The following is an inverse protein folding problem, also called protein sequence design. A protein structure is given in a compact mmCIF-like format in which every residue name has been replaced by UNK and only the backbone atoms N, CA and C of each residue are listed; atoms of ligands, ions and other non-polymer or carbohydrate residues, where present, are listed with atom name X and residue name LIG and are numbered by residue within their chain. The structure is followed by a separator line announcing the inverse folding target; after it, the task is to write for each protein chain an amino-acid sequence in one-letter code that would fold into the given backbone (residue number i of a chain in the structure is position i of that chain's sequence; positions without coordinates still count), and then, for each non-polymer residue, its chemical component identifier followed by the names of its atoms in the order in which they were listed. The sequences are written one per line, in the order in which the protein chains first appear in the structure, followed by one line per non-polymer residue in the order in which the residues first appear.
data_IF_253235290681
#
_entry.id   IF_253235290681
#
_cell.length_a   1.000
_cell.length_b   1.000
_cell.length_c   1.000
_cell.angle_alpha   90.00
_cell.angle_beta   90.00
_cell.angle_gamma   90.00
#
_symmetry.space_group_name_H-M   'P 1'
#
loop_
_entity.id
_entity.type
_entity.pdbx_description
1 polymer ?
#
# COMPACT_ATOMS: atom_id res chain seq x y z
N UNK A 1 50.81 -48.60 -6.91
CA UNK A 1 49.52 -48.28 -6.90
C UNK A 1 49.31 -46.36 -7.05
N UNK A 2 49.41 -45.65 -7.88
CA UNK A 2 49.31 -44.50 -7.86
C UNK A 2 47.42 -44.32 -8.25
N UNK A 3 46.95 -43.26 -6.75
CA UNK A 3 45.76 -43.05 -7.15
C UNK A 3 45.51 -41.46 -7.36
N UNK A 4 44.84 -41.09 -8.64
CA UNK A 4 44.42 -39.70 -8.81
C UNK A 4 43.22 -39.24 -8.23
N UNK A 5 43.96 -38.23 -7.94
CA UNK A 5 42.80 -37.19 -6.51
C UNK A 5 41.97 -36.71 -8.03
N UNK A 6 40.94 -36.53 -8.62
CA UNK A 6 40.02 -35.90 -9.41
C UNK A 6 39.26 -34.88 -8.27
N UNK A 7 39.86 -33.49 -8.65
CA UNK A 7 39.75 -32.03 -7.83
C UNK A 7 38.21 -32.12 -9.37
N UNK A 8 37.58 -32.36 -8.68
CA UNK A 8 35.81 -31.81 -8.79
C UNK A 8 35.52 -30.26 -8.39
N UNK A 9 36.04 -29.38 -9.75
CA UNK A 9 36.02 -27.87 -9.41
C UNK A 9 34.37 -28.10 -9.41
N UNK A 10 33.58 -28.00 -8.67
CA UNK A 10 32.06 -27.43 -8.46
C UNK A 10 32.27 -25.62 -9.10
N UNK A 11 32.25 -25.78 -10.22
CA UNK A 11 31.13 -24.50 -10.86
C UNK A 11 30.07 -24.06 -9.99
N UNK A 12 30.32 -23.40 -9.31
CA UNK A 12 29.35 -22.41 -8.22
C UNK A 12 28.76 -21.58 -9.26
N UNK A 13 27.14 -21.54 -9.85
CA UNK A 13 26.75 -20.73 -10.43
C UNK A 13 26.70 -19.45 -9.98
N UNK A 14 27.57 -18.42 -10.89
CA UNK A 14 27.33 -17.07 -10.73
C UNK A 14 25.71 -16.43 -10.27
N UNK A 15 25.66 -16.41 -9.02
CA UNK A 15 24.30 -15.77 -8.48
C UNK A 15 24.14 -13.83 -9.31
N UNK A 16 23.94 -14.00 -10.39
CA UNK A 16 23.90 -12.77 -11.11
C UNK A 16 22.39 -12.23 -10.37
N UNK A 17 22.93 -10.98 -9.46
CA UNK A 17 22.02 -10.54 -8.76
C UNK A 17 21.36 -9.72 -9.85
N UNK A 18 20.14 -9.82 -9.80
CA UNK A 18 19.41 -9.36 -11.02
C UNK A 18 18.80 -7.71 -10.99
N UNK A 19 18.75 -7.36 -9.60
CA UNK A 19 18.18 -6.31 -8.88
C UNK A 19 19.06 -4.74 -9.03
N UNK A 20 18.56 -3.49 -8.85
CA UNK A 20 19.57 -2.58 -9.68
C UNK A 20 18.81 -1.80 -9.48
N UNK A 21 19.57 -0.45 -9.03
CA UNK A 21 19.23 0.83 -9.25
C UNK A 21 19.70 1.75 -10.68
N UNK A 22 18.98 1.74 -11.63
CA UNK A 22 19.67 2.48 -12.84
C UNK A 22 19.09 4.08 -12.39
N UNK A 23 20.37 4.96 -12.64
CA UNK A 23 19.81 6.11 -12.13
C UNK A 23 20.38 7.21 -13.80
N UNK A 24 19.51 7.50 -14.72
CA UNK A 24 19.87 8.39 -15.45
C UNK A 24 19.60 10.11 -15.01
N UNK A 25 19.92 11.01 -16.14
CA UNK A 25 19.62 12.29 -15.98
C UNK A 25 20.17 13.24 -17.19
N UNK A 26 18.53 13.88 -17.30
CA UNK A 26 18.40 14.87 -18.37
C UNK A 26 17.77 15.96 -18.07
N UNK A 27 18.44 17.20 -18.84
CA UNK A 27 18.31 18.57 -18.70
C UNK A 27 18.14 18.50 -17.09
N UNK A 28 19.38 18.18 -16.19
CA UNK A 28 19.33 18.49 -14.75
C UNK A 28 17.64 17.43 -14.39
N UNK A 29 17.05 16.69 -14.60
CA UNK A 29 16.11 16.48 -13.78
C UNK A 29 16.36 14.97 -14.09
N UNK A 30 16.82 14.14 -12.91
CA UNK A 30 16.99 12.98 -12.34
C UNK A 30 15.88 11.52 -12.54
N UNK A 31 16.05 10.50 -12.76
CA UNK A 31 15.18 9.39 -13.12
C UNK A 31 15.93 8.29 -12.47
N UNK A 32 15.32 7.70 -11.65
CA UNK A 32 15.82 6.31 -10.86
C UNK A 32 14.89 5.32 -11.55
N UNK A 33 15.60 4.82 -12.32
CA UNK A 33 14.72 3.08 -12.27
C UNK A 33 14.78 1.77 -11.60
N UNK A 34 14.09 1.64 -10.88
CA UNK A 34 14.24 -0.13 -9.69
C UNK A 34 14.03 -1.24 -10.40
N UNK A 35 14.97 -2.32 -10.40
CA UNK A 35 14.36 -3.29 -11.47
C UNK A 35 14.51 -4.51 -10.04
N UNK A 36 13.72 -4.97 -10.35
CA UNK A 36 13.28 -6.37 -8.82
C UNK A 36 15.07 -6.89 -8.82
N UNK A 37 15.06 -7.77 -7.60
CA UNK A 37 16.05 -9.01 -7.63
C UNK A 37 15.11 -10.09 -8.28
N UNK A 38 14.23 -10.50 -8.18
CA UNK A 38 13.36 -11.58 -8.14
C UNK A 38 14.02 -12.74 -7.43
N UNK A 39 12.91 -13.99 -7.60
CA UNK A 39 13.58 -15.10 -6.64
C UNK A 39 13.25 -14.12 -5.33
N UNK A 40 12.33 -14.02 -4.91
CA UNK A 40 11.68 -13.95 -3.51
C UNK A 40 12.87 -13.14 -2.83
N UNK A 41 14.24 -12.54 -3.18
CA UNK A 41 14.51 -11.30 -2.35
C UNK A 41 14.56 -10.16 -2.29
N UNK A 42 14.44 -9.86 -0.71
CA UNK A 42 14.21 -8.24 -0.16
C UNK A 42 14.86 -7.58 -1.47
N UNK A 43 13.86 -6.61 -1.97
CA UNK A 43 14.20 -5.51 -2.68
C UNK A 43 14.06 -4.12 -2.09
N UNK A 44 14.01 -3.85 -0.77
CA UNK A 44 13.83 -2.60 0.00
C UNK A 44 15.19 -2.03 -0.01
N UNK A 45 16.78 -2.65 0.12
CA UNK A 45 17.56 -1.82 -0.18
C UNK A 45 18.02 -1.07 -1.69
N UNK A 46 17.33 -1.65 -2.62
CA UNK A 46 17.47 -1.07 -3.66
C UNK A 46 16.24 -0.02 -4.07
N UNK A 47 15.00 -0.06 -3.14
CA UNK A 47 14.41 0.70 -3.45
C UNK A 47 14.62 2.29 -2.58
N UNK A 48 15.29 1.60 -1.40
CA UNK A 48 15.83 2.95 -0.26
C UNK A 48 17.00 3.68 -1.32
N UNK A 49 17.41 3.00 -1.95
CA UNK A 49 18.83 3.89 -2.84
C UNK A 49 17.98 4.59 -3.75
N UNK A 50 17.38 4.11 -4.43
CA UNK A 50 16.32 5.05 -5.42
C UNK A 50 15.56 6.24 -4.87
N UNK A 51 14.82 6.07 -3.49
CA UNK A 51 14.42 7.07 -2.74
C UNK A 51 15.65 8.28 -2.14
N UNK A 52 16.87 7.25 -1.92
CA UNK A 52 17.79 8.74 -1.35
C UNK A 52 18.49 9.47 -2.72
N UNK A 53 18.19 8.82 -3.76
CA UNK A 53 18.94 9.69 -5.19
C UNK A 53 18.14 10.52 -5.84
N UNK A 54 17.32 10.18 -5.89
CA UNK A 54 15.91 10.38 -6.55
C UNK A 54 14.72 11.06 -5.33
N UNK A 55 15.33 11.80 -4.55
CA UNK A 55 14.44 11.96 -3.29
C UNK A 55 13.43 13.56 -3.45
N UNK A 56 14.39 14.47 -4.20
CA UNK A 56 13.82 15.65 -4.75
C UNK A 56 13.78 15.74 -6.26
N UNK A 57 12.86 16.60 -6.85
CA UNK A 57 12.95 17.36 -8.40
C UNK A 57 13.06 15.92 -9.41
N UNK A 58 12.39 14.77 -9.31
CA UNK A 58 13.02 13.64 -10.30
C UNK A 58 11.59 12.44 -10.02
N UNK A 59 11.77 11.61 -10.83
CA UNK A 59 11.26 10.25 -11.27
C UNK A 59 11.50 9.15 -10.55
N UNK A 60 11.06 8.58 -10.03
CA UNK A 60 11.72 7.49 -9.83
C UNK A 60 10.08 6.23 -10.68
N UNK A 61 10.80 5.38 -10.71
CA UNK A 61 10.03 4.10 -11.98
C UNK A 61 10.36 2.73 -11.24
N UNK A 62 9.39 2.73 -10.90
CA UNK A 62 8.83 0.63 -10.44
C UNK A 62 8.44 0.20 -12.08
N UNK A 63 9.19 -0.57 -12.97
CA UNK A 63 8.36 -0.58 -14.37
C UNK A 63 7.46 -1.91 -14.17
N UNK A 64 6.89 -2.13 -15.45
CA UNK A 64 5.88 -3.16 -15.34
C UNK A 64 6.07 -4.58 -15.55
N UNK A 65 5.34 -5.44 -14.89
CA UNK A 65 5.97 -6.64 -14.54
C UNK A 65 6.83 -6.91 -13.57
N UNK A 66 7.58 -6.15 -12.71
CA UNK A 66 8.51 -6.49 -11.68
C UNK A 66 7.73 -6.41 -10.87
N UNK A 67 8.22 -7.24 -9.59
CA UNK A 67 7.57 -8.24 -8.28
C UNK A 67 8.65 -7.95 -7.51
N UNK A 68 8.21 -7.08 -6.65
CA UNK A 68 9.33 -6.62 -5.34
C UNK A 68 9.30 -6.96 -3.92
N UNK A 69 10.02 -7.69 -3.30
CA UNK A 69 9.55 -8.32 -2.31
C UNK A 69 10.08 -7.93 -1.36
N UNK A 70 9.22 -7.22 -0.41
CA UNK A 70 9.19 -6.54 0.68
C UNK A 70 9.54 -7.46 1.88
N UNK A 71 10.77 -7.04 2.08
CA UNK A 71 10.96 -8.01 3.35
C UNK A 71 11.59 -7.19 4.60
N UNK A 72 11.16 -5.99 5.21
CA UNK A 72 11.98 -5.56 6.06
C UNK A 72 10.96 -4.02 5.80
N UNK A 73 10.70 -3.30 6.98
CA UNK A 73 9.99 -1.90 7.10
C UNK A 73 10.97 -1.11 6.46
N UNK A 74 10.20 0.09 5.55
CA UNK A 74 10.83 1.06 4.81
C UNK A 74 9.91 2.45 4.73
N UNK A 75 10.93 3.73 5.05
CA UNK A 75 10.57 5.04 4.81
C UNK A 75 11.01 6.03 4.09
N UNK A 76 10.05 6.99 3.62
CA UNK A 76 10.91 7.37 2.68
C UNK A 76 10.06 9.14 2.80
N UNK A 77 11.08 9.89 2.75
CA UNK A 77 10.69 11.03 2.74
C UNK A 77 11.35 11.69 1.42
N UNK A 78 10.03 12.47 0.32
CA UNK A 78 10.53 12.66 -1.15
C UNK A 78 9.95 14.23 -1.33
N UNK A 79 10.30 15.02 -1.87
CA UNK A 79 9.95 16.29 -2.47
C UNK A 79 9.69 16.72 -3.77
N UNK A 80 8.70 16.68 -4.35
CA UNK A 80 8.33 17.07 -5.52
C UNK A 80 8.84 16.30 -6.20
N UNK A 81 8.45 14.88 -6.51
CA UNK A 81 8.46 13.88 -7.06
C UNK A 81 7.59 12.81 -7.76
N UNK A 82 7.57 12.37 -9.37
CA UNK A 82 6.30 11.66 -9.59
C UNK A 82 6.87 9.87 -9.54
N UNK A 83 6.31 9.22 -9.10
CA UNK A 83 6.70 7.98 -8.52
C UNK A 83 5.83 7.27 -9.77
N UNK A 84 6.27 6.71 -10.77
CA UNK A 84 5.58 6.47 -11.97
C UNK A 84 5.57 4.43 -11.30
N UNK A 85 4.27 3.82 -10.75
CA UNK A 85 4.28 2.92 -10.03
C UNK A 85 3.25 1.75 -10.78
N UNK A 86 4.16 1.04 -12.12
CA UNK A 86 3.98 -0.18 -12.83
C UNK A 86 3.66 -1.46 -12.25
N UNK A 87 5.03 -1.61 -11.48
CA UNK A 87 5.50 -3.10 -10.57
C UNK A 87 4.58 -3.22 -9.78
N UNK A 88 4.61 -4.74 -9.19
CA UNK A 88 3.56 -5.10 -7.75
C UNK A 88 4.79 -4.93 -6.38
N UNK A 89 4.18 -4.56 -5.71
CA UNK A 89 5.01 -4.85 -4.44
C UNK A 89 4.22 -6.10 -3.76
N UNK A 90 5.28 -6.67 -3.41
CA UNK A 90 4.74 -7.95 -2.56
C UNK A 90 5.24 -7.91 -1.43
N UNK A 91 4.30 -7.86 -0.32
CA UNK A 91 4.02 -7.31 1.28
C UNK A 91 4.55 -8.46 2.46
N UNK A 92 5.39 -9.14 2.75
CA UNK A 92 5.23 -10.48 3.34
C UNK A 92 5.09 -9.86 4.90
N UNK A 93 5.43 -9.21 5.25
CA UNK A 93 5.54 -8.69 7.08
C UNK A 93 6.02 -7.37 7.20
N UNK A 94 5.98 -6.45 6.33
CA UNK A 94 6.61 -5.16 6.22
C UNK A 94 5.54 -3.80 5.92
N UNK A 95 5.56 -2.30 7.28
CA UNK A 95 5.26 -1.64 6.97
C UNK A 95 5.67 -0.91 5.67
N UNK A 96 5.03 0.05 4.52
CA UNK A 96 5.99 1.14 3.89
C UNK A 96 5.66 2.23 4.22
N UNK A 97 5.96 3.40 4.92
CA UNK A 97 5.78 4.65 4.85
C UNK A 97 6.09 5.57 4.12
N UNK A 98 5.70 6.64 3.35
CA UNK A 98 5.68 7.57 3.09
C UNK A 98 5.43 8.86 3.25
N UNK A 99 6.36 9.52 3.40
CA UNK A 99 6.36 10.85 3.58
C UNK A 99 6.77 11.88 2.78
N UNK A 100 6.29 13.30 3.01
CA UNK A 100 6.71 14.41 2.30
C UNK A 100 5.89 15.85 1.48
N UNK A 101 6.37 16.22 0.55
CA UNK A 101 5.52 16.89 -0.36
C UNK A 101 5.59 16.91 -1.63
N UNK A 102 4.69 17.73 -2.51
CA UNK A 102 4.27 17.89 -3.63
C UNK A 102 4.60 15.60 -4.43
N UNK A 103 4.24 15.19 -4.06
CA UNK A 103 4.41 13.65 -4.31
C UNK A 103 2.98 13.54 -5.32
N UNK A 104 3.68 12.77 -6.85
CA UNK A 104 2.51 12.42 -7.78
C UNK A 104 2.83 11.15 -7.59
N UNK A 105 2.11 10.00 -7.38
CA UNK A 105 2.10 9.09 -7.54
C UNK A 105 1.19 8.57 -8.99
N UNK A 106 1.48 7.80 -9.80
CA UNK A 106 0.47 6.79 -10.60
C UNK A 106 1.02 5.35 -10.50
N UNK A 107 -0.09 4.80 -10.13
CA UNK A 107 -0.27 2.90 -10.46
C UNK A 107 -0.43 2.45 -12.08
N UNK A 108 -0.90 3.39 -12.59
CA UNK A 108 -1.30 2.89 -14.17
C UNK A 108 -2.10 1.82 -14.73
N UNK A 109 -3.24 1.37 -13.64
CA UNK A 109 -3.94 0.37 -13.11
C UNK A 109 -3.27 -1.17 -13.28
N UNK A 110 -2.33 -0.83 -12.42
CA UNK A 110 -1.64 -2.42 -12.94
C UNK A 110 -0.39 -2.47 -11.80
N UNK A 111 0.39 -1.15 -11.23
CA UNK A 111 1.17 -1.23 -10.10
C UNK A 111 0.47 -0.94 -8.98
N UNK A 112 0.68 -1.40 -7.65
CA UNK A 112 0.05 -1.40 -6.33
C UNK A 112 0.87 -2.30 -5.17
N UNK A 113 0.47 -2.63 -4.46
CA UNK A 113 0.96 -3.76 -3.35
C UNK A 113 -0.02 -4.55 -3.34
N UNK A 114 0.62 -5.85 -3.21
CA UNK A 114 0.06 -6.98 -2.23
C UNK A 114 0.26 -7.38 -1.31
N UNK A 115 -0.59 -7.50 -0.10
CA UNK A 115 -0.26 -7.57 1.27
C UNK A 115 0.21 -8.99 1.87
N UNK A 116 -0.36 -10.34 0.78
CA UNK A 116 -0.51 -11.20 1.31
C UNK A 116 -1.38 -11.36 1.98
N UNK A 117 -2.60 -11.04 2.29
CA UNK A 117 -3.22 -10.85 3.95
C UNK A 117 -4.36 -12.11 4.34
N UNK A 118 -4.24 -13.07 3.28
CA UNK A 118 -5.11 -14.31 3.12
C UNK A 118 -4.13 -15.34 4.21
N UNK A 119 -2.88 -15.32 4.61
CA UNK A 119 -2.30 -16.05 5.20
C UNK A 119 -2.53 -15.93 7.20
N UNK A 120 -3.19 -14.44 6.79
CA UNK A 120 -3.04 -13.31 8.47
C UNK A 120 -4.29 -13.48 8.83
N UNK A 121 -5.88 -13.31 7.41
CA UNK A 121 -6.81 -14.11 8.26
C UNK A 121 -7.62 -15.27 8.01
N UNK A 122 -6.37 -16.53 7.99
CA UNK A 122 -6.65 -17.92 8.20
C UNK A 122 -6.08 -17.95 9.56
N UNK A 123 -4.97 -17.71 10.27
CA UNK A 123 -4.29 -17.44 11.43
C UNK A 123 -5.39 -16.73 12.42
N UNK A 124 -5.96 -15.77 12.07
CA UNK A 124 -6.67 -14.47 13.54
C UNK A 124 -7.91 -15.34 13.14
N UNK A 125 -8.64 -16.22 12.06
CA UNK A 125 -10.23 -16.96 12.16
C UNK A 125 -11.27 -15.52 12.10
N UNK A 126 -11.00 -14.53 11.90
CA UNK A 126 -12.39 -13.26 12.69
C UNK A 126 -11.82 -12.71 14.03
N UNK A 127 -10.74 -13.12 14.70
CA UNK A 127 -10.04 -12.39 15.32
C UNK A 127 -9.18 -10.96 14.56
N UNK A 128 -8.21 -10.92 15.58
CA UNK A 128 -7.55 -9.28 14.96
C UNK A 128 -6.09 -9.58 15.88
N UNK A 129 -4.84 -10.05 15.24
CA UNK A 129 -3.86 -9.90 16.34
C UNK A 129 -3.43 -8.74 16.11
N UNK A 130 -2.52 -8.10 17.14
CA UNK A 130 -1.71 -6.97 17.09
C UNK A 130 -0.50 -7.38 16.15
N UNK A 131 0.13 -6.14 15.45
CA UNK A 131 1.01 -5.92 15.00
C UNK A 131 1.13 -5.97 13.47
N UNK A 132 -0.02 -7.00 13.42
CA UNK A 132 -0.30 -6.68 11.69
C UNK A 132 -0.03 -5.32 10.68
N UNK A 133 0.83 -5.85 9.61
CA UNK A 133 1.27 -4.71 8.87
C UNK A 133 0.16 -3.90 8.11
N UNK A 134 0.31 -2.70 8.26
CA UNK A 134 -0.37 -1.42 7.10
C UNK A 134 0.44 -1.51 6.17
N UNK A 135 -0.14 -2.32 4.94
CA UNK A 135 0.44 -1.75 3.35
C UNK A 135 0.97 -0.83 2.81
N UNK A 136 0.24 0.45 3.11
CA UNK A 136 0.34 1.56 2.82
C UNK A 136 0.37 2.73 3.67
N UNK A 137 1.17 3.08 4.07
CA UNK A 137 1.08 4.69 4.99
C UNK A 137 2.07 5.59 4.56
N UNK A 138 0.60 6.56 4.38
CA UNK A 138 1.15 8.02 4.07
C UNK A 138 1.21 8.93 5.15
N UNK A 139 2.39 9.39 5.83
CA UNK A 139 2.48 9.89 7.12
C UNK A 139 3.60 11.11 7.00
N UNK A 140 3.12 12.30 7.46
CA UNK A 140 3.51 13.46 7.48
C UNK A 140 3.47 14.25 5.61
N UNK A 141 2.50 14.05 4.83
CA UNK A 141 2.35 14.41 3.85
C UNK A 141 1.82 15.86 3.53
N UNK A 142 1.91 16.18 2.42
CA UNK A 142 1.37 17.44 1.78
C UNK A 142 1.65 17.29 0.50
N UNK A 143 0.34 18.49 -0.21
CA UNK A 143 0.50 18.43 -1.57
C UNK A 143 0.16 17.78 -2.49
N UNK A 144 0.03 16.32 -2.23
CA UNK A 144 0.37 15.21 -2.99
C UNK A 144 -0.83 14.61 -3.89
N UNK A 145 -0.48 13.89 -4.84
CA UNK A 145 -1.73 12.76 -5.56
C UNK A 145 -1.37 12.03 -5.94
N UNK A 146 -2.29 10.96 -5.93
CA UNK A 146 -2.18 9.44 -5.72
C UNK A 146 -3.00 8.90 -7.06
N UNK A 147 -3.15 8.46 -7.84
CA UNK A 147 -3.98 7.79 -8.82
C UNK A 147 -3.56 6.52 -9.33
N UNK A 148 -4.27 5.99 -9.94
CA UNK A 148 -4.81 4.56 -10.59
C UNK A 148 -4.01 3.79 -9.74
N UNK A 149 -4.17 2.99 -8.96
CA UNK A 149 -3.38 2.46 -7.62
C UNK A 149 -4.11 1.54 -7.25
N UNK A 150 -3.43 0.76 -6.68
CA UNK A 150 -4.14 -0.80 -6.02
C UNK A 150 -3.42 -1.19 -4.76
N UNK A 151 -4.11 -1.75 -3.87
CA UNK A 151 -3.82 -2.31 -2.54
C UNK A 151 -4.78 -3.71 -2.52
N UNK A 152 -4.03 -4.63 -2.79
CA UNK A 152 -4.62 -5.92 -2.41
C UNK A 152 -3.87 -7.02 -1.11
N UNK A 153 -5.46 -7.63 -0.64
CA UNK A 153 -4.38 -8.64 0.01
C UNK A 153 -4.19 -7.50 1.12
N UNK A 154 -4.82 -6.68 1.75
CA UNK A 154 -4.24 -5.93 2.65
C UNK A 154 -3.72 -7.06 4.08
N UNK A 155 -3.05 -7.14 5.23
CA UNK A 155 -3.00 -7.92 6.37
C UNK A 155 -3.52 -6.95 7.28
N UNK A 156 -3.92 -5.48 7.16
CA UNK A 156 -4.60 -4.63 8.33
C UNK A 156 -5.36 -3.60 7.52
N UNK A 157 -5.31 -2.47 7.59
CA UNK A 157 -5.67 -1.06 6.77
C UNK A 157 -5.09 -1.17 5.96
N UNK A 158 -5.69 -1.17 4.54
CA UNK A 158 -4.88 -1.14 3.27
C UNK A 158 -4.31 0.23 2.72
N UNK A 159 -5.36 1.56 2.49
CA UNK A 159 -4.52 2.80 2.35
C UNK A 159 -4.61 3.80 3.88
N UNK A 160 -3.87 4.73 5.00
CA UNK A 160 -3.32 4.98 5.36
C UNK A 160 -3.15 6.57 5.55
N UNK A 161 -3.78 7.33 6.05
CA UNK A 161 -3.37 8.73 5.50
C UNK A 161 -3.31 9.25 7.11
N UNK A 162 -2.16 9.46 7.93
CA UNK A 162 -1.44 9.82 8.95
C UNK A 162 -1.01 11.42 9.13
N UNK A 163 -1.32 11.90 9.60
CA UNK A 163 -1.26 13.64 9.75
C UNK A 163 -0.72 14.10 8.33
N UNK A 164 -1.79 13.97 7.23
CA UNK A 164 -2.33 14.67 5.80
C UNK A 164 -2.66 15.97 5.65
N UNK A 165 -2.12 16.62 4.89
CA UNK A 165 -2.77 18.17 4.05
C UNK A 165 -3.00 18.14 2.39
N UNK A 166 -3.96 18.11 1.96
CA UNK A 166 -4.30 19.05 0.54
C UNK A 166 -3.71 17.43 0.19
N UNK A 167 -4.26 16.69 -0.42
CA UNK A 167 -4.39 15.38 -0.52
C UNK A 167 -4.93 15.04 -1.54
N UNK A 168 -4.94 14.44 -2.73
CA UNK A 168 -6.40 13.76 -3.94
C UNK A 168 -5.62 12.99 -3.99
N UNK A 169 -6.82 11.97 -3.83
CA UNK A 169 -7.15 10.24 -4.56
C UNK A 169 -8.07 10.15 -5.87
N UNK A 170 -7.72 9.38 -6.84
CA UNK A 170 -8.44 9.10 -7.86
C UNK A 170 -8.43 7.60 -8.33
N UNK A 171 -9.28 7.01 -8.61
CA UNK A 171 -8.99 5.44 -9.09
C UNK A 171 -8.31 4.59 -8.59
N UNK A 172 -9.12 4.26 -7.21
CA UNK A 172 -8.40 3.54 -6.16
C UNK A 172 -9.25 2.21 -5.70
N UNK A 173 -8.48 1.17 -5.81
CA UNK A 173 -8.89 0.09 -5.39
C UNK A 173 -7.93 -0.85 -4.19
N UNK A 174 -9.30 -1.20 -3.15
CA UNK A 174 -8.30 -1.92 -2.06
C UNK A 174 -9.33 -3.13 -2.04
N UNK A 175 -8.89 -4.12 -2.08
CA UNK A 175 -9.43 -6.05 -1.93
C UNK A 175 -8.53 -5.94 -1.48
N UNK A 176 -9.69 -7.26 -0.43
CA UNK A 176 -9.07 -8.15 0.43
C UNK A 176 -10.21 -9.51 1.14
N UNK A 177 -10.14 -10.28 1.04
CA UNK A 177 -10.56 -11.75 0.63
C UNK A 177 -10.23 -12.68 1.50
N UNK A 178 -11.02 -13.53 1.98
CA UNK A 178 -10.27 -14.87 2.74
C UNK A 178 -10.42 -16.28 2.06
N UNK A 179 -9.48 -16.90 1.23
CA UNK A 179 -9.59 -18.14 0.90
C UNK A 179 -10.65 -19.49 1.23
N UNK A 180 -10.14 -19.08 2.80
CA UNK A 180 -10.50 -20.30 4.39
C UNK A 180 -12.12 -20.09 4.68
N UNK A 181 -12.54 -19.30 5.00
CA UNK A 181 -13.57 -18.47 6.02
C UNK A 181 -15.04 -19.23 5.97
N UNK A 182 -15.17 -19.72 6.38
CA UNK A 182 -16.66 -20.71 6.44
C UNK A 182 -17.49 -19.24 6.25
N UNK A 183 -18.98 -19.88 5.58
CA UNK A 183 -19.93 -19.18 4.85
C UNK A 183 -20.69 -18.32 6.03
N UNK A 184 -20.48 -17.08 5.98
CA UNK A 184 -21.03 -16.27 6.97
C UNK A 184 -20.07 -15.75 8.37
N UNK A 185 -19.36 -16.16 7.98
CA UNK A 185 -18.10 -15.65 8.45
C UNK A 185 -17.34 -14.81 8.08
N UNK A 186 -16.88 -14.01 8.68
CA UNK A 186 -16.05 -12.44 8.57
C UNK A 186 -14.69 -12.86 8.91
N UNK A 187 -13.55 -13.60 8.36
CA UNK A 187 -11.99 -13.96 8.86
C UNK A 187 -11.38 -12.35 8.36
N UNK A 188 -11.95 -11.44 7.23
CA UNK A 188 -11.32 -10.56 7.10
C UNK A 188 -11.34 -9.11 7.96
N UNK A 189 -11.04 -9.26 9.11
CA UNK A 189 -10.74 -8.13 10.28
C UNK A 189 -10.06 -7.20 9.87
N UNK A 190 -10.21 -6.00 10.33
CA UNK A 190 -9.49 -4.85 10.05
C UNK A 190 -9.09 -4.26 8.96
N UNK A 191 -8.87 -4.94 7.12
CA UNK A 191 -8.64 -4.51 6.20
C UNK A 191 -9.54 -3.22 5.88
N UNK A 192 -9.77 -2.42 6.30
CA UNK A 192 -10.12 -1.23 6.36
C UNK A 192 -9.77 -0.98 4.81
N UNK A 193 -10.41 0.20 4.04
CA UNK A 193 -10.35 0.58 2.51
C UNK A 193 -9.23 1.48 2.80
N UNK A 194 -9.70 2.62 2.94
CA UNK A 194 -9.67 4.07 2.79
C UNK A 194 -9.50 5.18 4.66
N UNK A 195 -8.28 5.21 5.25
CA UNK A 195 -8.34 5.15 6.24
C UNK A 195 -7.86 7.26 6.73
N UNK A 196 -8.56 7.71 7.08
CA UNK A 196 -7.54 9.63 7.74
C UNK A 196 -7.89 8.96 9.01
N UNK A 197 -6.51 10.05 9.34
CA UNK A 197 -6.26 10.13 11.02
C UNK A 197 -5.53 11.48 10.66
N UNK A 198 -5.78 12.73 11.45
CA UNK A 198 -4.87 14.04 11.32
C UNK A 198 -4.76 14.66 9.81
N UNK A 199 -6.02 14.74 9.15
CA UNK A 199 -6.41 14.84 7.99
C UNK A 199 -6.76 15.89 7.45
N UNK A 200 -6.14 16.50 6.80
CA UNK A 200 -7.07 17.99 6.27
C UNK A 200 -6.94 18.65 4.50
N UNK A 201 -8.38 18.78 4.25
CA UNK A 201 -8.32 19.01 2.49
C UNK A 201 -7.80 17.65 1.70
N UNK A 202 -8.53 16.61 2.07
CA UNK A 202 -8.81 15.16 1.57
C UNK A 202 -9.91 15.12 0.45
N UNK A 203 -9.82 14.79 -0.83
CA UNK A 203 -10.28 14.05 -2.08
C UNK A 203 -10.25 12.84 -2.11
N UNK A 204 -11.28 12.37 -2.44
CA UNK A 204 -10.84 10.63 -2.97
C UNK A 204 -12.50 10.79 -3.81
N UNK A 205 -11.83 10.68 -5.28
CA UNK A 205 -12.59 10.21 -6.36
C UNK A 205 -12.51 8.76 -6.62
N UNK A 206 -13.57 7.70 -7.54
CA UNK A 206 -13.74 6.74 -8.02
C UNK A 206 -13.19 5.45 -7.20
N UNK A 207 -13.34 5.55 -6.15
CA UNK A 207 -12.86 4.31 -5.20
C UNK A 207 -14.10 2.57 -4.96
N UNK A 208 -12.87 2.09 -5.23
CA UNK A 208 -13.96 0.89 -5.20
C UNK A 208 -13.04 0.05 -4.14
N UNK A 209 -13.78 -0.45 -3.34
CA UNK A 209 -13.18 -1.32 -2.09
C UNK A 209 -14.14 -2.61 -2.07
N UNK A 210 -13.22 -3.87 -2.15
CA UNK A 210 -13.93 -5.20 -1.79
C UNK A 210 -13.67 -5.77 -0.27
N UNK A 211 -14.19 -6.32 0.44
CA UNK A 211 -13.46 -6.45 1.65
C UNK A 211 -14.32 -6.72 3.21
N UNK A 212 -13.69 -7.31 4.39
CA UNK A 212 -14.52 -7.78 5.49
C UNK A 212 -14.47 -6.56 6.14
N UNK A 213 -14.14 -5.28 6.30
CA UNK A 213 -14.66 -4.22 7.41
C UNK A 213 -14.82 -2.50 6.55
N UNK A 214 -14.21 -1.61 7.10
CA UNK A 214 -14.51 -0.24 6.99
C UNK A 214 -14.04 0.06 5.80
N UNK A 215 -14.96 0.49 4.72
CA UNK A 215 -14.95 0.52 3.11
C UNK A 215 -13.91 1.79 3.26
N UNK A 216 -14.80 3.22 3.93
CA UNK A 216 -14.02 3.96 4.57
C UNK A 216 -14.18 4.48 6.08
N UNK A 217 -12.78 4.50 6.32
CA UNK A 217 -13.02 4.91 7.67
C UNK A 217 -12.35 6.28 7.99
N UNK A 218 -13.59 7.09 8.78
CA UNK A 218 -12.65 8.57 9.16
C UNK A 218 -12.36 8.74 10.69
N UNK A 219 -11.04 8.78 10.90
CA UNK A 219 -10.78 8.44 12.34
C UNK A 219 -10.42 10.01 12.92
N UNK A 220 -10.63 10.21 14.11
CA UNK A 220 -10.23 11.31 14.33
C UNK A 220 -9.33 12.72 13.68
N UNK A 221 -9.47 13.92 14.11
CA UNK A 221 -8.80 15.09 13.43
C UNK A 221 -8.89 14.84 12.18
N UNK A 222 -9.85 14.50 11.51
CA UNK A 222 -10.01 14.55 10.00
C UNK A 222 -11.17 15.82 9.90
N UNK A 223 -10.54 16.55 8.97
CA UNK A 223 -11.41 18.07 8.61
C UNK A 223 -11.56 17.97 6.95
N UNK A 224 -12.51 19.04 6.43
CA UNK A 224 -12.63 18.97 5.02
C UNK A 224 -12.57 17.67 3.95
N UNK A 225 -13.39 16.89 4.71
CA UNK A 225 -12.64 15.34 3.49
C UNK A 225 -13.85 15.76 2.55
N UNK A 226 -13.77 15.00 1.36
CA UNK A 226 -14.64 15.02 0.08
C UNK A 226 -14.48 13.87 -0.13
N UNK A 227 -14.84 13.04 -0.71
CA UNK A 227 -15.39 11.78 -0.78
C UNK A 227 -16.34 11.49 -2.34
N UNK A 228 -16.19 10.77 -3.46
CA UNK A 228 -17.16 11.23 -4.27
C UNK A 228 -17.06 9.71 -5.15
N UNK A 229 -18.25 9.13 -5.82
CA UNK A 229 -18.32 7.91 -6.73
C UNK A 229 -17.46 6.74 -5.90
N UNK A 230 -18.25 6.18 -5.14
CA UNK A 230 -17.44 5.25 -3.93
C UNK A 230 -18.51 3.81 -4.24
N UNK A 231 -17.49 2.52 -4.38
CA UNK A 231 -18.15 1.23 -4.20
C UNK A 231 -17.71 0.56 -3.20
N UNK A 232 -18.63 0.22 -2.19
CA UNK A 232 -18.11 -0.39 -0.77
C UNK A 232 -18.67 -1.56 -1.48
N UNK A 233 -18.06 -2.82 -1.52
CA UNK A 233 -18.46 -4.49 -1.60
C UNK A 233 -18.57 -5.06 -0.44
N UNK A 234 -19.28 -5.24 0.48
CA UNK A 234 -19.06 -5.95 1.67
C UNK A 234 -18.42 -5.33 2.80
N UNK A 235 -18.22 -5.57 3.87
CA UNK A 235 -17.29 -4.78 5.04
C UNK A 235 -18.66 -4.42 5.78
N UNK A 236 -18.28 -3.00 6.84
CA UNK A 236 -18.82 -2.23 7.66
C UNK A 236 -19.61 -1.05 6.65
N UNK A 237 -19.21 -1.21 5.53
CA UNK A 237 -19.49 0.46 4.64
C UNK A 237 -18.23 1.48 4.94
N UNK A 238 -19.11 2.92 4.99
CA UNK A 238 -18.65 3.99 5.55
C UNK A 238 -18.83 4.33 6.99
N UNK A 239 -17.84 4.60 8.01
CA UNK A 239 -17.64 4.60 9.30
C UNK A 239 -16.42 5.94 9.65
N UNK A 240 -17.50 6.84 10.60
CA UNK A 240 -16.91 7.98 11.25
C UNK A 240 -16.08 7.35 12.18
N UNK A 241 -15.34 6.64 12.83
CA UNK A 241 -14.40 6.82 14.01
C UNK A 241 -13.67 5.50 13.74
N UNK A 242 -13.44 4.47 14.77
CA UNK A 242 -13.91 5.01 16.42
C UNK A 242 -13.07 6.33 16.74
N UNK A 243 -14.11 7.09 17.57
CA UNK A 243 -13.46 8.28 17.76
C UNK A 243 -13.79 8.21 19.38
N UNK A 244 -13.08 8.62 20.43
CA UNK A 244 -12.84 8.61 21.71
C UNK A 244 -11.93 7.73 22.56
N UNK A 245 -11.41 7.55 21.23
CA UNK A 245 -10.05 5.79 21.79
C UNK A 245 -9.14 6.30 22.56
N UNK A 246 -8.67 7.78 22.10
CA UNK A 246 -7.53 8.30 22.07
C UNK A 246 -8.21 9.35 23.31
N UNK A 247 -7.02 10.05 23.74
CA UNK A 247 -7.42 10.88 24.87
C UNK A 247 -7.05 12.73 24.27
N UNK A 248 -6.65 12.61 23.24
CA UNK A 248 -6.77 13.41 22.13
C UNK A 248 -8.05 14.09 21.69
N UNK A 249 -8.09 15.20 21.29
CA UNK A 249 -9.07 15.49 20.33
C UNK A 249 -9.20 14.64 19.64
N UNK A 250 -10.64 14.13 19.34
CA UNK A 250 -11.83 13.13 18.58
C UNK A 250 -12.64 13.90 17.63
N UNK A 251 -12.52 15.12 17.25
CA UNK A 251 -13.06 15.98 16.47
C UNK A 251 -12.84 15.19 14.75
N UNK A 252 -14.13 15.39 14.02
CA UNK A 252 -14.52 14.88 12.75
C UNK A 252 -15.24 16.01 12.35
N UNK A 253 -14.69 17.27 11.07
CA UNK A 253 -15.94 18.26 10.75
C UNK A 253 -16.24 18.27 8.96
N UNK A 254 -16.71 18.85 8.75
CA UNK A 254 -16.52 18.99 7.36
C UNK A 254 -16.51 17.66 6.26
N UNK A 255 -17.26 16.61 6.47
CA UNK A 255 -16.71 15.61 5.74
C UNK A 255 -18.01 15.42 4.61
N UNK A 256 -18.17 15.65 3.76
CA UNK A 256 -19.18 15.20 2.26
C UNK A 256 -18.57 14.02 1.62
N UNK A 257 -19.65 12.86 1.74
CA UNK A 257 -19.37 11.80 1.14
C UNK A 257 -20.81 11.84 -0.64
N UNK A 258 -20.28 11.34 -1.75
CA UNK A 258 -21.49 11.72 -2.62
C UNK A 258 -21.27 10.42 -3.85
N UNK A 259 -22.66 10.75 -4.07
CA UNK A 259 -22.82 8.90 -5.28
C UNK A 259 -21.67 7.75 -4.53
N UNK A 260 -22.53 7.47 -3.16
CA UNK A 260 -22.05 5.90 -2.89
C UNK A 260 -22.97 5.06 -2.94
N UNK A 261 -22.36 3.73 -3.29
CA UNK A 261 -22.93 2.69 -4.10
C UNK A 261 -22.45 1.76 -2.56
N UNK A 262 -23.47 0.97 -1.71
CA UNK A 262 -22.55 0.22 -0.62
C UNK A 262 -23.51 -1.12 -0.76
N UNK A 263 -23.11 -2.01 -1.03
CA UNK A 263 -23.49 -3.82 -1.19
C UNK A 263 -23.13 -4.63 0.61
N UNK A 264 -23.60 -5.55 1.20
CA UNK A 264 -22.97 -6.29 2.01
C UNK A 264 -23.30 -7.71 1.35
N UNK A 265 -22.16 -8.42 1.85
CA UNK A 265 -22.52 -9.80 1.34
C UNK A 265 -23.56 -10.51 2.35
N UNK A 266 -24.09 -11.38 1.56
CA UNK A 266 -25.38 -12.19 2.08
C UNK A 266 -24.29 -13.08 3.65
N UNK A 267 -25.91 -13.79 3.93
CA UNK A 267 -24.86 -14.87 5.04
C UNK A 267 -24.20 -16.23 3.75
N UNK A 268 -24.75 -16.70 2.75
CA UNK A 268 -24.49 -17.43 1.94
C UNK A 268 -22.48 -17.13 1.30
N UNK A 269 -22.54 -15.68 1.55
CA UNK A 269 -21.23 -15.19 1.02
C UNK A 269 -20.42 -14.61 1.72
N UNK A 270 -18.74 -15.17 2.06
CA UNK A 270 -17.92 -14.40 2.42
C UNK A 270 -16.95 -13.72 1.98
N UNK A 271 -16.42 -12.51 2.53
CA UNK A 271 -15.14 -11.61 2.32
C UNK A 271 -13.72 -12.78 2.29
#
# INVERSE_FOLDING_TARGET
MIRYILIFCLFLPLIVCKGSVHVSTSRGHRTCTVTAHGDEQNDVPNILTAFKKCSKKSTIIFPEGEKYWIGEKLHARLEDVDIKWHGTWLNHRAGFILSGDKIRLNGYREGGIDGNGDAWYDEDKGSSTEGRPMPFVLWNITNSKIHNFQVQQSQFWSLNIMNGTNLAFENITCTAFSNNAPAGKNWVQNADGFNTMDARYVSLNNFLYRGGDDCIAIKPRSYDIRINNITCDGGNGVAIGSLGQYLEDSSVENVTITNAEVSYYDSSITP
#
